data_IF_802784651072
#
_entry.id   IF_802784651072
#
_cell.length_a   1.000
_cell.length_b   1.000
_cell.length_c   1.000
_cell.angle_alpha   90.00
_cell.angle_beta   90.00
_cell.angle_gamma   90.00
#
_symmetry.space_group_name_H-M   'P 1'
#
loop_
_entity.id
_entity.type
_entity.pdbx_description
1 polymer ?
#
# COMPACT_ATOMS: atom_id res chain seq x y z
N UNK A 1 30.25 21.96 1.02
CA UNK A 1 29.03 21.42 0.21
C UNK A 1 27.98 20.96 1.85
N UNK A 2 28.13 19.91 1.87
CA UNK A 2 27.39 19.31 2.99
C UNK A 2 27.46 20.30 4.60
N UNK A 3 28.44 21.01 4.44
CA UNK A 3 28.23 21.75 6.05
C UNK A 3 27.63 23.28 5.14
N UNK A 4 27.78 23.60 4.32
CA UNK A 4 26.93 25.16 3.82
C UNK A 4 25.37 24.70 3.98
N UNK A 5 24.90 23.31 2.94
CA UNK A 5 23.46 23.37 3.20
C UNK A 5 22.45 22.86 4.54
N UNK A 6 23.73 22.62 5.76
CA UNK A 6 22.85 22.32 6.96
C UNK A 6 22.81 24.06 7.49
N UNK A 7 23.75 25.04 7.34
CA UNK A 7 24.12 26.23 7.57
C UNK A 7 22.72 26.88 6.87
N UNK A 8 22.17 26.90 6.03
CA UNK A 8 21.06 27.30 4.91
C UNK A 8 19.83 26.85 5.31
N UNK A 9 19.36 25.81 5.98
CA UNK A 9 18.52 25.29 6.51
C UNK A 9 18.13 25.29 7.89
N UNK A 10 19.50 26.39 8.77
CA UNK A 10 19.17 26.77 9.89
C UNK A 10 18.84 28.12 10.05
N UNK A 11 19.29 28.83 9.15
CA UNK A 11 19.05 30.34 8.82
C UNK A 11 17.70 30.35 8.04
N UNK A 12 16.63 29.62 7.68
CA UNK A 12 15.52 29.22 7.08
C UNK A 12 15.12 28.81 8.38
N UNK A 13 15.37 29.02 9.60
CA UNK A 13 14.87 28.02 10.58
C UNK A 13 13.64 29.29 11.42
N UNK A 14 14.00 30.28 11.15
CA UNK A 14 13.18 31.59 11.86
C UNK A 14 11.56 31.83 11.35
N UNK A 15 11.05 30.90 10.55
CA UNK A 15 8.96 31.20 10.35
C UNK A 15 8.44 31.57 11.32
N UNK A 16 8.85 32.65 12.01
CA UNK A 16 7.98 33.49 13.51
C UNK A 16 6.61 33.31 12.83
N UNK A 17 5.71 32.42 13.93
CA UNK A 17 4.49 31.38 13.28
C UNK A 17 3.47 33.19 14.12
N UNK A 18 3.42 33.52 13.22
CA UNK A 18 2.60 34.96 12.96
C UNK A 18 1.03 34.68 12.37
N UNK A 19 0.21 34.88 13.70
CA UNK A 19 -1.52 34.60 13.34
C UNK A 19 -2.07 35.81 12.42
N UNK A 20 -2.65 35.48 10.88
CA UNK A 20 -3.15 36.79 10.76
C UNK A 20 -4.89 36.96 10.81
N UNK A 21 -4.99 38.16 11.21
CA UNK A 21 -6.84 38.07 11.74
C UNK A 21 -7.01 39.29 10.37
N UNK A 22 -8.15 39.23 9.76
CA UNK A 22 -8.52 40.04 9.57
C UNK A 22 -9.60 41.10 10.01
N UNK A 23 -9.67 41.99 10.43
CA UNK A 23 -11.18 42.66 10.80
C UNK A 23 -11.30 44.13 10.02
N UNK A 24 -12.17 44.77 9.63
CA UNK A 24 -12.27 46.31 9.23
C UNK A 24 -11.34 46.25 8.52
N UNK A 25 -11.16 45.31 7.33
CA UNK A 25 -10.26 45.39 6.44
C UNK A 25 -8.62 45.60 6.46
N UNK A 26 -8.62 45.38 7.81
CA UNK A 26 -7.54 46.10 8.20
C UNK A 26 -7.06 44.16 8.45
N UNK A 27 -5.34 43.47 7.98
CA UNK A 27 -4.98 42.78 8.72
C UNK A 27 -3.68 42.92 9.94
N UNK A 28 -4.30 42.40 10.73
CA UNK A 28 -3.36 42.26 12.10
C UNK A 28 -2.38 41.14 12.40
N UNK A 29 -1.61 40.99 12.95
CA UNK A 29 -0.39 40.00 13.10
C UNK A 29 -0.59 39.66 14.32
N UNK A 30 -1.05 38.43 14.87
CA UNK A 30 -0.93 38.28 16.38
C UNK A 30 0.18 37.10 16.87
N UNK A 31 0.86 37.66 17.71
CA UNK A 31 2.25 36.47 18.04
C UNK A 31 2.37 36.72 19.44
N UNK A 32 1.53 35.76 20.60
CA UNK A 32 2.05 35.80 21.86
C UNK A 32 1.29 36.91 22.35
N UNK A 33 -0.06 36.50 22.13
CA UNK A 33 -0.73 38.06 23.00
C UNK A 33 -0.39 39.70 22.36
N UNK A 34 0.69 39.67 21.72
CA UNK A 34 0.92 40.99 21.25
C UNK A 34 0.20 40.81 19.47
N UNK A 35 -0.37 42.30 19.44
CA UNK A 35 -1.34 42.83 17.62
C UNK A 35 -0.11 43.30 17.61
N UNK A 36 -0.14 43.03 15.74
CA UNK A 36 0.75 43.85 15.21
C UNK A 36 0.46 44.49 14.10
N UNK A 37 0.29 45.62 13.41
CA UNK A 37 -0.62 46.13 12.77
C UNK A 37 0.70 46.97 11.51
N UNK A 38 0.98 46.19 10.35
CA UNK A 38 2.26 46.90 9.06
C UNK A 38 3.55 46.30 10.02
N UNK A 39 3.48 45.99 11.20
CA UNK A 39 4.85 45.50 11.79
C UNK A 39 5.39 46.20 13.07
N UNK A 40 4.07 47.46 13.33
CA UNK A 40 4.26 47.98 15.02
C UNK A 40 3.47 47.74 15.81
N UNK A 41 3.67 47.18 16.80
CA UNK A 41 3.00 46.97 18.06
C UNK A 41 1.94 47.96 18.77
N UNK A 42 0.99 47.61 18.05
CA UNK A 42 -0.84 48.35 18.25
C UNK A 42 -1.34 47.73 20.11
N UNK A 43 -0.39 47.12 20.10
CA UNK A 43 -1.40 46.34 21.53
C UNK A 43 -1.90 47.12 22.44
N UNK A 44 -1.29 48.08 23.23
CA UNK A 44 -1.94 49.17 23.17
C UNK A 44 -2.49 50.30 23.25
N UNK A 45 -2.40 50.46 21.96
CA UNK A 45 -3.37 51.65 20.96
C UNK A 45 -4.74 51.37 20.79
N UNK A 46 -4.92 49.97 20.55
CA UNK A 46 -6.63 49.20 20.50
C UNK A 46 -6.79 49.51 22.24
N UNK A 47 -8.48 49.63 21.59
CA UNK A 47 -9.13 49.39 23.16
C UNK A 47 -9.63 47.95 23.18
N UNK A 48 -9.79 47.85 24.33
CA UNK A 48 -9.74 46.27 25.00
C UNK A 48 -10.61 45.56 24.39
N UNK A 49 -11.72 46.46 24.26
CA UNK A 49 -12.66 45.37 23.19
C UNK A 49 -12.59 44.56 21.73
N UNK A 50 -11.78 45.88 21.11
CA UNK A 50 -10.91 45.20 19.79
C UNK A 50 -9.65 44.53 19.97
N UNK A 51 -8.97 44.26 21.14
CA UNK A 51 -8.06 43.69 21.65
C UNK A 51 -8.20 42.43 21.45
N UNK A 52 -9.33 42.22 22.65
CA UNK A 52 -10.08 41.03 22.89
C UNK A 52 -10.66 40.21 21.37
N UNK A 53 -11.45 40.90 20.96
CA UNK A 53 -11.68 40.40 19.70
C UNK A 53 -11.05 39.68 18.75
N UNK A 54 -9.56 40.34 18.66
CA UNK A 54 -8.78 40.01 17.33
C UNK A 54 -7.92 38.79 18.00
N UNK A 55 -7.73 38.76 19.45
CA UNK A 55 -7.33 37.45 19.94
C UNK A 55 -7.78 36.32 20.02
N UNK A 56 -9.62 36.52 20.29
CA UNK A 56 -10.62 35.11 20.00
C UNK A 56 -10.52 35.15 18.73
N UNK A 57 -10.20 35.94 17.71
CA UNK A 57 -10.76 35.47 15.92
C UNK A 57 -9.08 34.42 15.70
N UNK A 58 -7.60 34.77 16.20
CA UNK A 58 -6.75 34.61 16.10
C UNK A 58 -6.86 32.70 16.71
N UNK A 59 -7.45 32.94 18.35
CA UNK A 59 -7.64 31.47 18.48
C UNK A 59 -8.40 30.73 17.84
N UNK A 60 -9.52 30.92 17.04
CA UNK A 60 -10.54 30.08 16.44
C UNK A 60 -10.04 30.22 15.43
N UNK A 61 -9.01 30.65 14.58
CA UNK A 61 -8.26 30.31 13.00
C UNK A 61 -7.11 29.51 13.92
N UNK A 62 -6.67 29.25 14.89
CA UNK A 62 -5.61 28.23 14.75
C UNK A 62 -6.88 26.72 15.47
N UNK A 63 -7.95 26.83 16.25
CA UNK A 63 -8.15 25.93 16.29
C UNK A 63 -8.69 25.11 15.22
N UNK A 64 -9.65 25.91 14.15
CA UNK A 64 -9.83 25.35 13.21
C UNK A 64 -9.06 24.69 11.87
N UNK A 65 -7.66 25.19 12.25
CA UNK A 65 -6.18 24.89 11.33
C UNK A 65 -6.34 23.57 11.89
N UNK A 66 -5.69 23.57 13.43
CA UNK A 66 -5.79 21.78 14.29
C UNK A 66 -6.75 20.95 13.50
N UNK A 67 -8.13 21.42 14.15
CA UNK A 67 -9.41 20.71 13.42
C UNK A 67 -9.23 20.24 12.00
N UNK A 68 -8.81 20.89 11.37
CA UNK A 68 -8.48 20.40 9.44
C UNK A 68 -7.05 19.89 9.64
N UNK A 69 -6.49 19.65 10.02
CA UNK A 69 -5.05 19.48 10.02
C UNK A 69 -5.37 17.89 10.60
N UNK A 70 -5.51 17.80 11.73
CA UNK A 70 -6.29 16.42 12.29
C UNK A 70 -7.35 15.74 11.44
N UNK A 71 -8.13 16.18 11.15
CA UNK A 71 -9.20 15.56 10.19
C UNK A 71 -8.27 14.89 8.85
N UNK A 72 -7.68 16.13 8.08
CA UNK A 72 -6.65 15.46 6.57
C UNK A 72 -5.88 14.64 7.43
N UNK A 73 -5.28 14.48 9.04
CA UNK A 73 -4.50 13.42 8.58
C UNK A 73 -4.85 12.30 8.92
N UNK A 74 -6.22 12.42 9.63
CA UNK A 74 -7.22 11.29 9.62
C UNK A 74 -8.05 10.51 8.23
N UNK A 75 -8.33 11.57 7.72
CA UNK A 75 -8.47 11.09 6.30
C UNK A 75 -7.36 10.17 5.48
N UNK A 76 -6.12 10.95 5.73
CA UNK A 76 -5.00 10.26 5.06
C UNK A 76 -4.20 9.20 5.36
N UNK A 77 -4.74 8.52 6.59
CA UNK A 77 -4.66 7.68 7.13
C UNK A 77 -5.44 6.70 6.77
N UNK A 78 -7.02 6.91 6.73
CA UNK A 78 -7.80 6.11 6.83
C UNK A 78 -7.45 5.13 4.84
N UNK A 79 -6.88 6.71 3.91
CA UNK A 79 -6.69 6.19 2.46
C UNK A 79 -5.93 5.67 2.38
N UNK A 80 -4.91 5.77 3.21
CA UNK A 80 -3.24 4.69 3.16
C UNK A 80 -3.69 3.17 3.74
N UNK A 81 -4.34 2.94 4.59
CA UNK A 81 -4.94 1.82 4.75
C UNK A 81 -5.57 1.32 4.48
N UNK A 82 -7.00 1.76 3.37
CA UNK A 82 -7.89 0.98 2.91
C UNK A 82 -6.92 0.57 1.34
N UNK A 83 -5.78 1.19 1.07
CA UNK A 83 -5.01 1.20 -0.28
C UNK A 83 -4.14 -0.05 0.05
N UNK A 84 -3.68 0.28 1.48
CA UNK A 84 -2.70 -1.27 1.49
C UNK A 84 -3.66 -2.77 1.52
N UNK A 85 -4.53 -2.45 2.29
CA UNK A 85 -5.49 -3.75 2.32
C UNK A 85 -5.87 -3.95 0.17
N UNK A 86 -6.27 -2.85 0.05
CA UNK A 86 -6.45 -3.15 -1.64
C UNK A 86 -5.32 -4.16 -2.43
N UNK A 87 -4.00 -3.50 -2.21
CA UNK A 87 -2.90 -4.18 -2.36
C UNK A 87 -2.29 -5.16 -2.00
N UNK A 88 -2.83 -5.70 -0.80
CA UNK A 88 -2.65 -7.04 -0.57
C UNK A 88 -3.83 -8.06 -0.53
N UNK A 89 -4.71 -7.65 -1.20
CA UNK A 89 -6.03 -8.59 -1.31
C UNK A 89 -5.68 -8.73 -2.53
N UNK A 90 -5.02 -7.43 -4.02
CA UNK A 90 -4.50 -7.71 -5.33
C UNK A 90 -3.38 -8.88 -5.32
N UNK A 91 -2.34 -8.52 -4.53
CA UNK A 91 -1.33 -9.79 -4.45
C UNK A 91 -1.78 -10.95 -4.08
N UNK A 92 -3.01 -11.39 -3.17
CA UNK A 92 -3.56 -12.29 -2.80
C UNK A 92 -3.93 -13.37 -3.59
N UNK A 93 -5.23 -12.59 -4.30
CA UNK A 93 -5.67 -12.95 -5.45
C UNK A 93 -4.91 -13.43 -6.87
N UNK A 94 -3.60 -12.82 -7.10
CA UNK A 94 -2.57 -12.55 -8.18
C UNK A 94 -1.57 -14.06 -7.51
N UNK A 95 -1.61 -14.39 -6.62
CA UNK A 95 -0.96 -15.56 -6.08
C UNK A 95 -1.84 -16.68 -6.09
N UNK A 96 -3.25 -16.67 -5.88
CA UNK A 96 -4.23 -17.68 -6.15
C UNK A 96 -3.98 -18.27 -7.53
N UNK A 97 -4.29 -17.11 -8.76
CA UNK A 97 -4.28 -17.56 -9.81
C UNK A 97 -2.82 -17.92 -10.54
N UNK A 98 -1.79 -17.56 -10.27
CA UNK A 98 -0.58 -18.18 -10.55
C UNK A 98 -0.19 -19.62 -9.60
N UNK A 99 -0.86 -19.79 -8.50
CA UNK A 99 -0.85 -21.23 -8.30
C UNK A 99 -1.87 -22.03 -9.01
N UNK A 100 -2.86 -21.35 -9.73
CA UNK A 100 -3.65 -22.61 -9.78
C UNK A 100 -3.00 -22.82 -11.90
N UNK A 101 -2.61 -21.87 -12.07
CA UNK A 101 -2.34 -21.77 -13.29
C UNK A 101 -0.68 -22.60 -13.60
N UNK A 102 -0.11 -22.83 -12.37
CA UNK A 102 1.34 -23.72 -12.52
C UNK A 102 0.45 -24.93 -12.11
N UNK A 103 -0.93 -25.03 -10.95
CA UNK A 103 -1.35 -26.57 -10.67
C UNK A 103 -1.89 -27.03 -12.54
N UNK A 104 -2.22 -26.22 -13.08
CA UNK A 104 -3.05 -26.90 -14.64
C UNK A 104 -2.16 -26.89 -15.67
N UNK A 105 -0.89 -26.17 -15.46
CA UNK A 105 0.51 -26.86 -16.12
C UNK A 105 0.75 -27.96 -16.08
N UNK A 106 0.78 -28.28 -14.85
CA UNK A 106 1.53 -29.16 -14.32
C UNK A 106 0.60 -30.77 -14.50
N UNK A 107 -0.78 -30.60 -14.02
CA UNK A 107 -1.84 -31.24 -14.44
C UNK A 107 -1.20 -31.59 -16.19
N UNK A 108 -1.52 -30.49 -17.13
CA UNK A 108 -1.41 -30.96 -18.34
C UNK A 108 -0.13 -31.78 -18.79
N UNK A 109 0.81 -31.51 -18.42
CA UNK A 109 1.88 -32.21 -19.08
C UNK A 109 2.34 -33.27 -17.86
N UNK A 110 1.48 -33.85 -16.96
CA UNK A 110 1.57 -35.61 -15.99
C UNK A 110 0.43 -35.84 -17.10
N UNK A 111 -1.05 -35.38 -17.63
CA UNK A 111 -1.97 -36.13 -19.12
C UNK A 111 -1.06 -36.41 -19.92
N UNK A 112 -0.41 -35.67 -20.57
CA UNK A 112 0.52 -35.66 -21.89
C UNK A 112 1.68 -36.80 -21.01
N UNK A 113 2.16 -36.99 -20.42
CA UNK A 113 3.40 -38.14 -20.16
C UNK A 113 2.71 -39.36 -19.99
N UNK A 114 1.35 -39.51 -19.17
CA UNK A 114 0.33 -40.84 -19.59
C UNK A 114 0.02 -40.84 -20.62
N UNK A 115 -0.59 -40.42 -21.46
CA UNK A 115 -0.64 -40.72 -22.35
C UNK A 115 0.46 -41.16 -23.75
N UNK A 116 1.72 -40.16 -23.35
CA UNK A 116 2.79 -41.00 -24.18
C UNK A 116 2.97 -42.46 -23.81
N UNK A 117 3.31 -42.62 -22.47
CA UNK A 117 3.89 -43.75 -21.62
C UNK A 117 3.06 -45.03 -22.13
N UNK A 118 1.59 -44.84 -22.09
CA UNK A 118 0.14 -45.98 -22.50
C UNK A 118 0.39 -46.21 -23.83
N UNK A 119 0.95 -44.83 -25.05
CA UNK A 119 1.25 -45.43 -25.81
C UNK A 119 2.16 -46.45 -26.44
N UNK A 120 3.39 -45.89 -25.90
CA UNK A 120 4.83 -46.68 -25.51
C UNK A 120 4.73 -47.64 -25.39
N UNK A 121 3.96 -48.59 -23.58
CA UNK A 121 3.53 -49.14 -23.77
C UNK A 121 2.67 -50.55 -24.47
N UNK A 122 1.81 -50.09 -24.74
CA UNK A 122 1.07 -50.91 -26.34
C UNK A 122 1.56 -51.21 -27.10
N UNK A 123 2.14 -50.51 -27.53
CA UNK A 123 3.14 -50.62 -29.05
C UNK A 123 4.28 -51.41 -29.01
N UNK A 124 5.19 -51.75 -27.39
CA UNK A 124 5.65 -52.61 -27.04
C UNK A 124 5.05 -54.31 -27.00
N UNK A 125 3.60 -53.60 -26.07
CA UNK A 125 3.09 -55.27 -25.74
C UNK A 125 2.46 -55.72 -27.05
N UNK A 126 2.21 -55.25 -28.04
CA UNK A 126 1.55 -55.64 -29.30
C UNK A 126 2.93 -56.20 -30.38
N UNK A 127 4.32 -55.70 -29.98
CA UNK A 127 5.22 -56.09 -30.51
C UNK A 127 5.85 -57.48 -29.46
N UNK A 128 5.26 -58.10 -28.57
CA UNK A 128 5.54 -59.04 -28.12
C UNK A 128 7.33 -58.46 -27.04
N UNK A 129 7.68 -57.49 -27.34
CA UNK A 129 8.88 -56.86 -26.82
C UNK A 129 8.51 -56.99 -24.94
N UNK A 130 7.65 -57.57 -24.24
CA UNK A 130 8.01 -57.48 -23.08
C UNK A 130 8.08 -58.18 -22.20
N UNK A 131 8.89 -58.83 -21.42
CA UNK A 131 8.95 -59.91 -20.56
C UNK A 131 8.01 -59.62 -19.43
N UNK A 132 7.74 -60.07 -18.32
CA UNK A 132 6.86 -60.15 -17.23
C UNK A 132 7.36 -59.13 -16.18
N UNK A 133 7.96 -59.34 -15.98
CA UNK A 133 9.39 -58.15 -14.95
C UNK A 133 9.05 -56.96 -15.74
N UNK A 134 9.53 -56.90 -17.41
CA UNK A 134 9.29 -55.41 -17.80
C UNK A 134 7.88 -55.35 -17.81
N UNK A 135 6.80 -55.90 -17.99
CA UNK A 135 5.40 -55.55 -17.95
C UNK A 135 5.08 -54.98 -16.83
N UNK A 136 5.21 -55.08 -15.60
CA UNK A 136 4.74 -55.12 -13.75
C UNK A 136 5.94 -53.39 -13.77
N UNK A 137 7.10 -53.53 -14.56
CA UNK A 137 7.19 -52.01 -14.51
C UNK A 137 6.55 -50.75 -15.27
N UNK A 138 5.97 -51.21 -16.40
CA UNK A 138 5.24 -50.36 -16.96
C UNK A 138 3.92 -49.55 -16.71
N UNK A 139 3.32 -51.06 -15.98
CA UNK A 139 2.20 -50.41 -15.23
C UNK A 139 2.12 -49.87 -14.21
N UNK A 140 2.88 -50.46 -12.77
CA UNK A 140 3.53 -49.68 -11.86
C UNK A 140 4.11 -47.99 -12.41
N UNK A 141 4.39 -47.77 -13.52
CA UNK A 141 5.09 -46.32 -13.58
C UNK A 141 3.65 -45.36 -14.83
N UNK A 142 2.90 -46.55 -15.09
CA UNK A 142 1.15 -45.85 -15.62
C UNK A 142 0.50 -45.43 -14.21
N UNK A 143 0.66 -46.39 -13.09
CA UNK A 143 -0.07 -45.99 -12.09
C UNK A 143 0.41 -44.65 -11.25
N UNK A 144 1.62 -44.86 -10.96
CA UNK A 144 2.51 -43.52 -10.62
C UNK A 144 2.09 -42.27 -10.77
N UNK A 145 1.89 -42.30 -12.23
CA UNK A 145 1.74 -41.05 -13.26
C UNK A 145 -0.01 -41.08 -12.69
N UNK A 146 -0.61 -41.98 -12.53
CA UNK A 146 -2.18 -41.61 -12.46
C UNK A 146 -2.57 -40.83 -10.92
N UNK A 147 -1.57 -41.63 -9.85
CA UNK A 147 -1.89 -40.98 -8.66
C UNK A 147 -1.59 -39.68 -8.66
N UNK A 148 -0.43 -39.63 -9.38
CA UNK A 148 0.30 -38.11 -8.97
C UNK A 148 -0.64 -37.04 -10.21
N UNK A 149 -1.43 -37.61 -11.30
CA UNK A 149 -2.93 -36.95 -12.36
C UNK A 149 -3.34 -36.34 -10.59
N UNK A 150 -4.21 -37.31 -10.25
CA UNK A 150 -5.02 -37.16 -8.97
C UNK A 150 -4.85 -36.64 -7.88
N UNK A 151 -3.71 -36.74 -7.50
CA UNK A 151 -2.83 -35.37 -6.61
C UNK A 151 -2.64 -34.16 -6.92
N UNK A 152 -2.86 -34.00 -7.73
CA UNK A 152 -2.20 -32.49 -8.68
C UNK A 152 -4.07 -31.91 -9.05
N UNK A 153 -5.15 -32.92 -9.56
CA UNK A 153 -6.21 -32.67 -9.43
C UNK A 153 -6.83 -31.59 -8.04
N UNK A 154 -6.68 -32.85 -7.26
CA UNK A 154 -7.01 -32.62 -6.09
C UNK A 154 -7.01 -30.89 -5.37
N UNK A 155 -5.71 -30.59 -6.01
CA UNK A 155 -4.91 -29.50 -5.37
C UNK A 155 -5.48 -28.07 -6.48
N UNK A 156 -6.37 -28.36 -7.42
CA UNK A 156 -6.96 -27.44 -8.47
C UNK A 156 -8.40 -26.83 -7.64
#
# INVERSE_FOLDING_TARGET
MKRIIVLLIILCGFTVNAQEVKKEGKTYKVKKEKIYLDGEEVTNILKDEEKTTILKQATLISEQKELKEKAKKETERARKKAEKKRQKARKRAEKKIQKAEKAKKKLDKLTDKLRKTEKKYRKLKRKGKLSPNAEERWLNKIDKTKVKIEKTKSKL
#
